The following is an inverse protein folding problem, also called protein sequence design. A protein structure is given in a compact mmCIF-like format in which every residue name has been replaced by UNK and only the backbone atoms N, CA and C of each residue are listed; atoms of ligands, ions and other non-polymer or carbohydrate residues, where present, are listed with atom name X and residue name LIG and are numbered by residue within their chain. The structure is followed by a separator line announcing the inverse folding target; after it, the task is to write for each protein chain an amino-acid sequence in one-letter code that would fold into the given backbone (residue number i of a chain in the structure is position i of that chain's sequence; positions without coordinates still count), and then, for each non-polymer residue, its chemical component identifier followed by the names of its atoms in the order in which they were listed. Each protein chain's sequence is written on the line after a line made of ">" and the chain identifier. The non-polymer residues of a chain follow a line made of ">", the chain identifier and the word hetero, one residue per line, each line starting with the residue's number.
data_IF_027465081361
#
_entry.id   IF_027465081361
#
_cell.length_a   1.000
_cell.length_b   1.000
_cell.length_c   1.000
_cell.angle_alpha   90.00
_cell.angle_beta   90.00
_cell.angle_gamma   90.00
#
_symmetry.space_group_name_H-M   'P 1'
#
loop_
_entity.id
_entity.type
_entity.pdbx_description
1 polymer ?
#
# COMPACT_ATOMS: atom_id res chain seq x y z
N UNK A 1 16.10 -18.98 -19.12
CA UNK A 1 15.40 -17.86 -18.69
C UNK A 1 14.11 -17.64 -18.99
N UNK A 2 13.50 -17.75 -18.86
CA UNK A 2 12.18 -17.56 -19.32
C UNK A 2 11.68 -16.20 -18.61
N UNK A 3 11.33 -14.99 -19.64
CA UNK A 3 10.96 -13.79 -18.88
C UNK A 3 9.65 -14.05 -18.75
N UNK A 4 9.11 -14.27 -17.77
CA UNK A 4 7.82 -14.16 -17.29
C UNK A 4 7.38 -12.63 -17.03
N UNK A 5 7.01 -11.98 -18.24
CA UNK A 5 6.69 -10.67 -18.31
C UNK A 5 5.34 -10.06 -17.35
N UNK A 6 5.93 -8.81 -17.20
CA UNK A 6 5.24 -7.99 -16.17
C UNK A 6 4.09 -7.11 -16.53
N UNK A 7 3.25 -7.06 -16.52
CA UNK A 7 2.29 -5.90 -16.99
C UNK A 7 1.93 -4.74 -15.67
N UNK A 8 2.02 -3.65 -15.83
CA UNK A 8 2.02 -2.43 -14.83
C UNK A 8 0.31 -2.25 -15.13
N UNK A 9 -0.30 -2.55 -13.79
CA UNK A 9 -1.45 -1.99 -14.03
C UNK A 9 -1.83 -0.19 -13.44
N UNK A 10 -0.71 0.51 -12.64
CA UNK A 10 -0.87 1.47 -12.23
C UNK A 10 1.04 1.93 -11.86
N UNK A 11 0.83 2.68 -11.58
CA UNK A 11 2.17 3.34 -11.75
C UNK A 11 2.10 4.88 -10.97
N UNK A 12 2.88 5.67 -10.03
CA UNK A 12 3.50 6.51 -9.25
C UNK A 12 5.16 6.48 -9.62
N UNK A 13 5.88 7.44 -10.60
CA UNK A 13 7.25 7.65 -9.79
C UNK A 13 7.31 9.15 -9.98
N UNK A 14 7.83 9.93 -8.54
CA UNK A 14 8.35 11.22 -8.71
C UNK A 14 9.66 11.69 -9.51
N UNK A 15 10.05 10.95 -10.53
CA UNK A 15 10.54 11.44 -11.12
C UNK A 15 9.90 11.99 -12.73
N UNK A 16 8.74 11.25 -12.89
CA UNK A 16 8.22 11.38 -14.47
C UNK A 16 7.33 12.32 -14.24
N UNK A 17 6.98 13.01 -15.18
CA UNK A 17 6.09 13.91 -15.59
C UNK A 17 6.04 15.11 -14.13
N UNK A 18 7.70 15.54 -13.62
CA UNK A 18 7.63 16.54 -12.92
C UNK A 18 6.94 15.98 -11.36
N UNK A 19 6.39 15.01 -11.46
CA UNK A 19 6.03 14.27 -9.69
C UNK A 19 4.35 14.67 -9.87
N UNK A 20 3.56 14.69 -11.03
CA UNK A 20 2.64 15.59 -11.23
C UNK A 20 1.48 14.09 -11.16
N UNK A 21 1.11 13.83 -9.58
CA UNK A 21 0.21 12.73 -9.33
C UNK A 21 -1.16 12.97 -10.55
N UNK A 22 -1.77 14.21 -10.74
CA UNK A 22 -2.78 14.05 -12.08
C UNK A 22 -2.35 13.81 -13.40
N UNK A 23 -1.52 13.97 -13.74
CA UNK A 23 -0.59 13.25 -14.93
C UNK A 23 -0.58 12.11 -15.27
N UNK A 24 0.09 11.48 -13.91
CA UNK A 24 0.01 9.58 -13.54
C UNK A 24 -1.34 9.46 -13.32
N UNK A 25 -2.44 9.92 -13.51
CA UNK A 25 -3.56 9.31 -13.18
C UNK A 25 -4.35 9.47 -11.86
N UNK A 26 -3.33 10.01 -10.99
CA UNK A 26 -3.63 9.90 -9.45
C UNK A 26 -4.71 11.27 -8.75
N UNK A 27 -5.70 11.54 -8.07
CA UNK A 27 -5.91 12.01 -7.29
C UNK A 27 -5.04 12.72 -5.66
N UNK A 28 -5.34 13.57 -5.60
CA UNK A 28 -4.71 13.62 -3.87
C UNK A 28 -5.95 14.92 -3.17
N UNK A 29 -6.02 14.51 -2.18
CA UNK A 29 -7.18 15.02 -1.21
C UNK A 29 -7.07 15.25 0.25
N UNK A 30 -7.66 15.72 0.89
CA UNK A 30 -7.40 15.46 2.49
C UNK A 30 -6.23 16.00 2.97
N UNK A 31 -5.32 16.35 2.65
CA UNK A 31 -3.89 16.90 3.09
C UNK A 31 -3.22 18.08 2.17
N UNK A 32 -1.99 18.22 2.14
CA UNK A 32 -0.83 18.52 1.28
C UNK A 32 -0.06 17.40 0.61
N UNK A 33 0.01 17.42 -0.63
CA UNK A 33 0.63 16.80 -1.48
C UNK A 33 1.85 17.56 -2.43
N UNK A 34 3.03 17.68 -2.46
CA UNK A 34 4.21 18.44 -2.80
C UNK A 34 5.21 17.98 -3.36
N UNK A 35 5.50 18.45 -4.62
CA UNK A 35 6.79 17.37 -5.03
C UNK A 35 8.09 18.26 -4.37
N UNK A 36 8.92 17.40 -4.09
CA UNK A 36 9.96 18.07 -3.34
C UNK A 36 11.31 16.85 -3.99
N UNK A 37 12.46 18.10 -3.77
CA UNK A 37 13.66 17.28 -4.14
C UNK A 37 14.36 16.36 -2.79
N UNK A 38 14.54 14.91 -3.17
CA UNK A 38 15.23 14.31 -1.94
C UNK A 38 16.35 13.68 -3.00
N UNK A 39 17.74 13.39 -2.61
CA UNK A 39 19.00 13.16 -3.28
C UNK A 39 18.92 11.17 -3.56
N UNK A 40 18.07 11.42 -2.28
CA UNK A 40 18.27 9.92 -2.14
C UNK A 40 16.65 8.45 -2.88
N UNK A 41 15.61 9.65 -2.83
CA UNK A 41 14.74 9.61 -3.83
C UNK A 41 14.88 8.58 -4.98
N UNK A 42 14.61 8.05 -6.15
CA UNK A 42 14.37 7.52 -7.26
C UNK A 42 14.52 8.68 -8.15
N UNK A 43 15.40 9.37 -9.26
CA UNK A 43 15.63 10.16 -9.98
C UNK A 43 15.55 11.98 -9.66
N UNK A 44 15.96 11.40 -7.93
CA UNK A 44 15.95 12.74 -6.79
C UNK A 44 15.00 13.46 -6.58
N UNK A 45 13.88 13.20 -6.56
CA UNK A 45 12.00 13.62 -6.16
C UNK A 45 11.49 13.01 -5.34
N UNK A 46 10.52 13.37 -4.31
CA UNK A 46 9.80 12.66 -4.20
C UNK A 46 8.33 13.37 -3.99
N UNK A 47 6.85 12.75 -3.85
CA UNK A 47 6.35 13.65 -3.25
C UNK A 47 5.82 13.89 -1.55
N UNK A 48 6.42 14.74 -1.17
CA UNK A 48 5.54 15.26 0.44
C UNK A 48 4.25 14.89 0.14
N UNK A 49 3.78 14.22 1.61
CA UNK A 49 2.40 14.31 1.87
C UNK A 49 2.27 14.26 2.97
N UNK A 50 1.70 15.33 4.04
CA UNK A 50 1.65 16.25 5.23
C UNK A 50 0.08 16.18 5.25
N UNK A 51 -0.56 16.21 6.73
CA UNK A 51 -1.79 16.30 7.06
C UNK A 51 -2.19 17.56 7.73
N UNK A 52 -2.90 18.25 6.73
CA UNK A 52 -3.30 19.60 7.47
C UNK A 52 -4.28 19.70 8.41
N UNK A 53 -3.78 21.15 9.30
CA UNK A 53 -4.70 21.37 10.50
C UNK A 53 -6.15 21.12 10.56
N UNK A 54 -6.58 20.72 11.00
CA UNK A 54 -8.26 20.26 11.32
C UNK A 54 -8.88 19.43 9.69
N UNK A 55 -8.43 18.75 9.16
CA UNK A 55 -8.53 18.06 8.34
C UNK A 55 -8.60 16.50 8.61
N UNK A 56 -9.56 15.40 8.10
CA UNK A 56 -9.56 14.20 8.91
C UNK A 56 -7.74 13.16 8.14
N UNK A 57 -8.00 13.48 7.21
CA UNK A 57 -6.92 12.17 6.21
C UNK A 57 -6.66 13.31 5.29
N UNK A 58 -5.22 12.87 4.71
CA UNK A 58 -4.73 12.75 3.53
C UNK A 58 -5.14 11.18 2.45
N UNK A 59 -5.85 11.92 1.34
CA UNK A 59 -5.85 10.61 0.76
C UNK A 59 -5.26 10.47 -1.05
N UNK A 60 -4.31 9.53 -1.23
CA UNK A 60 -4.56 9.05 -2.80
C UNK A 60 -4.97 8.17 -3.42
N UNK A 61 -5.04 8.53 -4.40
CA UNK A 61 -6.66 7.98 -4.45
C UNK A 61 -6.36 7.25 -6.23
N UNK A 62 -6.40 6.38 -6.69
CA UNK A 62 -6.32 5.83 -8.07
C UNK A 62 -7.38 4.81 -8.56
N UNK A 63 -7.62 4.69 -9.88
CA UNK A 63 -8.92 3.91 -10.41
C UNK A 63 -8.61 2.93 -10.90
N UNK A 64 -8.40 1.97 -9.87
CA UNK A 64 -7.58 0.78 -10.11
C UNK A 64 -8.54 -0.33 -10.72
N UNK A 65 -9.69 -0.18 -10.84
CA UNK A 65 -10.44 -1.81 -10.85
C UNK A 65 -10.84 -2.34 -10.00
N UNK A 66 -11.00 -3.60 -10.03
CA UNK A 66 -11.05 -4.76 -8.48
C UNK A 66 -9.98 -5.03 -8.40
N UNK A 67 -9.08 -5.02 -9.63
CA UNK A 67 -7.59 -5.60 -9.17
C UNK A 67 -7.77 -7.21 -9.07
N UNK A 68 -8.77 -7.68 -10.06
CA UNK A 68 -8.92 -9.67 -10.06
C UNK A 68 -7.54 -10.18 -10.24
N UNK A 69 -6.87 -9.48 -11.55
CA UNK A 69 -5.51 -9.93 -11.96
C UNK A 69 -4.64 -10.32 -11.16
N UNK A 70 -4.20 -9.17 -9.57
CA UNK A 70 -3.74 -9.77 -8.82
C UNK A 70 -3.94 -11.32 -8.49
N UNK A 71 -5.34 -11.59 -7.91
CA UNK A 71 -5.63 -12.83 -7.49
C UNK A 71 -5.08 -13.88 -8.65
N UNK A 72 -5.46 -13.77 -9.85
CA UNK A 72 -5.85 -14.72 -10.95
C UNK A 72 -4.47 -15.05 -11.17
N UNK A 73 -3.19 -13.84 -11.56
CA UNK A 73 -2.30 -14.50 -12.19
C UNK A 73 -0.76 -14.27 -10.98
N UNK A 74 -0.91 -13.40 -10.44
CA UNK A 74 0.07 -13.68 -9.38
C UNK A 74 0.68 -11.72 -9.82
N UNK A 75 1.53 -11.27 -8.90
CA UNK A 75 1.73 -10.03 -8.75
C UNK A 75 2.23 -9.55 -7.54
N UNK A 76 2.30 -7.77 -7.78
CA UNK A 76 2.69 -7.38 -6.16
C UNK A 76 1.96 -5.88 -6.58
N UNK A 77 2.09 -5.37 -4.90
CA UNK A 77 1.80 -4.33 -4.61
C UNK A 77 3.17 -3.37 -4.63
N UNK A 78 3.52 -2.41 -5.07
CA UNK A 78 4.79 -2.39 -4.39
C UNK A 78 4.59 -0.35 -3.64
N UNK A 79 5.39 0.08 -2.66
CA UNK A 79 5.86 1.19 -2.62
C UNK A 79 7.11 1.38 -1.87
N UNK A 80 8.19 2.77 -2.72
CA UNK A 80 9.08 3.15 -1.78
C UNK A 80 8.38 4.52 -1.09
N UNK A 81 9.10 4.61 0.38
CA UNK A 81 8.84 5.89 1.14
C UNK A 81 9.56 6.06 2.47
N UNK A 82 9.63 6.82 2.63
CA UNK A 82 10.71 7.69 3.89
C UNK A 82 9.67 8.24 4.56
N UNK A 83 10.01 8.31 5.88
CA UNK A 83 9.04 8.62 7.08
C UNK A 83 9.96 9.61 7.66
N UNK A 84 9.25 10.88 7.87
CA UNK A 84 10.45 12.21 8.86
C UNK A 84 9.64 12.75 9.83
N UNK A 85 10.61 12.77 10.72
CA UNK A 85 10.03 13.04 11.70
C UNK A 85 10.40 12.06 13.45
N UNK A 86 10.25 12.69 14.89
CA UNK A 86 10.71 11.94 15.41
C UNK A 86 9.76 10.63 15.89
N UNK A 87 10.51 9.52 16.80
CA UNK A 87 9.47 8.34 16.69
C UNK A 87 8.88 9.12 17.62
N UNK A 88 7.17 8.25 17.63
CA UNK A 88 6.42 8.18 18.91
C UNK A 88 5.46 6.71 18.71
N UNK A 89 5.23 6.71 19.96
CA UNK A 89 4.76 5.41 19.83
C UNK A 89 3.21 5.32 19.67
N UNK A 90 3.05 4.07 18.52
CA UNK A 90 1.64 3.84 18.21
C UNK A 90 1.34 5.26 16.98
N UNK A 91 2.26 6.10 16.54
CA UNK A 91 1.73 6.80 15.33
C UNK A 91 2.20 6.03 13.99
N UNK A 92 0.50 6.39 13.46
CA UNK A 92 0.37 5.66 11.72
C UNK A 92 1.74 6.87 10.71
N UNK A 93 1.56 6.01 9.55
CA UNK A 93 2.91 6.42 9.10
C UNK A 93 1.61 6.57 7.22
N UNK A 94 1.26 5.49 6.87
CA UNK A 94 0.64 5.05 6.26
C UNK A 94 -0.67 3.87 5.60
N UNK A 95 -1.14 3.92 4.80
CA UNK A 95 -2.37 2.39 4.74
C UNK A 95 -1.87 1.93 2.78
N UNK A 96 -2.26 1.56 2.69
CA UNK A 96 -2.90 0.62 1.33
C UNK A 96 -4.46 -0.05 1.47
N UNK A 97 -5.25 0.41 0.91
CA UNK A 97 -6.65 0.46 0.81
C UNK A 97 -7.06 0.06 -0.31
N UNK A 98 -7.66 -0.90 -0.60
CA UNK A 98 -8.26 -1.52 -1.90
C UNK A 98 -9.40 -2.19 -1.74
N UNK A 99 -10.81 -1.26 -1.49
CA UNK A 99 -11.77 -2.35 -1.38
C UNK A 99 -12.53 -2.79 -2.77
N UNK A 100 -13.04 -3.22 -3.05
CA UNK A 100 -13.58 -4.46 -4.40
C UNK A 100 -14.90 -4.42 -4.77
N UNK A 101 -15.52 -4.19 -5.34
CA UNK A 101 -16.81 -4.78 -5.72
C UNK A 101 -17.01 -5.92 -5.87
N UNK A 102 -15.94 -6.70 -6.59
CA UNK A 102 -16.11 -8.07 -6.71
C UNK A 102 -15.43 -9.38 -6.77
N UNK A 103 -14.84 -10.00 -6.72
CA UNK A 103 -14.11 -11.03 -6.60
C UNK A 103 -13.76 -12.12 -7.40
N UNK A 104 -12.86 -12.98 -8.09
CA UNK A 104 -12.89 -13.81 -9.16
C UNK A 104 -14.01 -15.12 -8.17
N UNK A 105 -14.77 -15.49 -9.34
CA UNK A 105 -15.75 -16.66 -9.37
C UNK A 105 -14.58 -17.65 -8.29
N UNK A 106 -15.41 -18.32 -7.32
CA UNK A 106 -15.07 -19.05 -6.35
C UNK A 106 -13.82 -18.98 -5.39
N UNK A 107 -13.67 -17.47 -5.26
CA UNK A 107 -12.74 -16.87 -4.43
C UNK A 107 -13.78 -16.10 -3.54
N UNK A 108 -13.28 -16.30 -1.96
CA UNK A 108 -13.99 -15.47 -0.65
C UNK A 108 -13.12 -15.44 0.28
N UNK A 109 -13.00 -14.32 0.66
CA UNK A 109 -12.31 -13.29 1.61
C UNK A 109 -13.30 -13.80 3.21
N UNK A 110 -12.34 -14.47 4.40
CA UNK A 110 -13.52 -14.99 5.34
C UNK A 110 -13.13 -14.31 6.34
N UNK A 111 -13.31 -13.91 7.64
CA UNK A 111 -13.36 -13.40 8.93
C UNK A 111 -14.40 -12.27 8.68
N UNK A 112 -14.77 -11.62 10.04
CA UNK A 112 -15.53 -10.85 10.49
C UNK A 112 -15.63 -9.18 10.09
N UNK A 113 -14.49 -9.12 9.41
CA UNK A 113 -14.30 -7.75 9.12
C UNK A 113 -15.65 -7.16 8.29
N UNK A 114 -16.23 -7.74 7.36
CA UNK A 114 -17.36 -7.50 6.80
C UNK A 114 -17.28 -6.62 6.03
N UNK A 115 -15.58 -6.13 4.93
CA UNK A 115 -15.72 -5.44 3.74
C UNK A 115 -14.34 -6.30 2.43
N UNK A 116 -14.86 -6.53 2.07
CA UNK A 116 -13.78 -7.28 0.76
C UNK A 116 -12.75 -6.29 0.50
N UNK A 117 -11.23 -6.63 0.71
CA UNK A 117 -10.28 -5.67 0.27
C UNK A 117 -9.40 -6.34 -0.38
N UNK A 118 -8.56 -6.28 -1.13
CA UNK A 118 -7.17 -6.36 -1.55
C UNK A 118 -6.06 -6.45 -1.00
N UNK A 119 -6.56 -4.89 -0.26
CA UNK A 119 -5.10 -4.39 0.71
C UNK A 119 -6.13 -3.52 1.66
N UNK A 120 -5.68 -4.14 2.82
CA UNK A 120 -5.76 -3.28 4.25
C UNK A 120 -4.83 -3.02 4.99
N UNK A 121 -3.08 -3.01 4.71
CA UNK A 121 -2.22 -2.53 5.02
C UNK A 121 -1.58 -1.90 5.27
N UNK A 122 -1.34 -1.65 6.69
CA UNK A 122 -0.91 -0.27 6.95
C UNK A 122 0.41 -0.08 7.65
N UNK A 123 1.53 0.93 7.98
CA UNK A 123 2.45 0.66 8.50
C UNK A 123 2.82 1.83 9.87
N UNK A 124 2.87 1.42 10.70
CA UNK A 124 2.77 2.16 12.38
C UNK A 124 4.01 1.87 12.90
N UNK A 125 4.57 2.94 13.71
CA UNK A 125 5.60 2.58 14.87
C UNK A 125 4.81 2.44 16.02
N UNK A 126 5.63 1.54 16.83
CA UNK A 126 5.81 1.48 18.20
C UNK A 126 7.01 2.30 19.37
N UNK A 127 7.03 1.74 20.04
CA UNK A 127 8.23 2.10 20.91
C UNK A 127 9.30 2.48 20.69
N UNK A 128 9.36 1.53 19.43
CA UNK A 128 10.90 1.28 18.81
C UNK A 128 11.12 1.01 17.52
N UNK A 129 10.25 0.87 16.86
CA UNK A 129 10.13 -0.14 15.63
C UNK A 129 9.47 -0.03 14.97
N UNK A 130 9.70 0.48 13.45
CA UNK A 130 8.42 0.69 12.67
C UNK A 130 8.12 -0.53 11.60
N UNK A 131 6.88 -0.65 12.00
CA UNK A 131 5.67 -1.94 11.53
C UNK A 131 5.04 -1.86 10.34
N UNK A 132 4.77 -3.35 9.47
CA UNK A 132 3.84 -3.58 8.90
C UNK A 132 2.97 -4.39 9.40
N UNK A 133 1.83 -3.84 8.87
CA UNK A 133 0.35 -4.20 9.68
C UNK A 133 -0.70 -4.55 8.84
N UNK A 134 -1.96 -5.45 9.49
CA UNK A 134 -2.67 -5.71 8.53
C UNK A 134 -4.47 -5.95 9.00
N UNK A 135 -5.57 -4.73 9.15
CA UNK A 135 -6.18 -4.82 9.37
C UNK A 135 -6.87 -5.99 8.80
N UNK A 136 -7.35 -6.92 9.35
CA UNK A 136 -7.94 -8.71 9.47
C UNK A 136 -8.73 -9.00 10.16
N UNK A 137 -9.31 -7.83 11.23
CA UNK A 137 -10.21 -8.44 12.45
C UNK A 137 -10.76 -6.93 12.15
N UNK A 138 -12.68 -7.06 13.47
CA UNK A 138 -12.92 -5.97 13.40
C UNK A 138 -12.58 -5.13 14.66
N UNK A 139 -11.72 -5.62 15.79
CA UNK A 139 -10.61 -5.15 17.23
C UNK A 139 -9.53 -4.97 16.68
N UNK A 140 -8.74 -3.57 16.51
CA UNK A 140 -7.84 -3.38 16.03
C UNK A 140 -6.83 -4.29 17.05
N UNK A 141 -6.87 -4.33 18.21
CA UNK A 141 -5.89 -5.15 19.25
C UNK A 141 -5.72 -6.45 18.38
N UNK A 142 -6.58 -7.09 17.52
CA UNK A 142 -6.34 -8.46 17.05
C UNK A 142 -5.95 -7.95 15.41
N UNK A 143 -5.88 -6.89 15.06
CA UNK A 143 -5.01 -6.46 13.81
C UNK A 143 -3.98 -7.57 13.77
N UNK A 144 -3.41 -7.70 12.88
CA UNK A 144 -2.18 -8.49 12.37
C UNK A 144 -0.79 -8.26 12.44
N UNK A 145 0.58 -8.00 13.04
CA UNK A 145 1.84 -8.05 12.59
C UNK A 145 2.61 -8.52 11.48
N UNK A 146 2.32 -7.81 9.87
CA UNK A 146 3.32 -9.00 9.37
C UNK A 146 4.52 -8.84 9.63
N UNK A 147 5.10 -7.92 10.01
CA UNK A 147 6.13 -7.48 10.08
C UNK A 147 6.83 -6.24 10.29
N UNK A 148 8.74 -6.21 10.04
CA UNK A 148 8.99 -4.53 10.51
C UNK A 148 10.20 -4.78 9.97
N UNK A 149 10.49 -3.45 9.54
CA UNK A 149 11.62 -2.52 9.06
C UNK A 149 13.03 -2.19 9.92
N UNK A 150 12.81 -2.71 11.33
CA UNK A 150 13.39 -2.79 12.41
C UNK A 150 13.28 -1.52 12.92
N UNK A 151 14.33 -0.84 13.68
CA UNK A 151 14.60 0.40 14.54
C UNK A 151 14.08 1.29 13.82
N UNK A 152 12.88 2.47 14.24
CA UNK A 152 12.96 3.81 13.58
C UNK A 152 13.73 4.34 13.14
N UNK A 153 13.55 4.83 12.08
CA UNK A 153 14.81 5.95 11.15
C UNK A 153 14.22 6.47 10.41
N UNK A 154 15.22 7.90 9.72
CA UNK A 154 14.44 8.48 8.51
C UNK A 154 14.67 7.88 7.17
N UNK A 155 15.12 6.52 6.95
CA UNK A 155 16.09 6.39 5.47
C UNK A 155 14.70 5.83 4.66
N UNK A 156 14.97 5.54 3.11
CA UNK A 156 14.16 5.27 2.55
C UNK A 156 13.87 3.52 2.76
N UNK A 157 12.80 3.20 2.99
CA UNK A 157 12.58 1.68 2.65
C UNK A 157 11.38 1.27 1.32
N UNK A 158 11.32 -0.11 1.23
CA UNK A 158 10.22 -0.61 -0.21
C UNK A 158 9.50 -1.76 1.01
N UNK A 159 8.47 -1.56 0.49
CA UNK A 159 7.60 -2.39 0.47
C UNK A 159 7.09 -2.66 -0.44
N UNK A 160 6.54 -4.12 -0.36
CA UNK A 160 5.39 -4.77 -1.20
C UNK A 160 4.60 -6.24 -0.53
N UNK A 161 3.67 -6.14 -1.22
CA UNK A 161 2.53 -7.11 -1.08
C UNK A 161 2.96 -8.31 -2.43
N UNK A 162 3.47 -9.35 -2.36
CA UNK A 162 3.35 -10.37 -3.77
C UNK A 162 2.18 -11.36 -3.23
N UNK A 163 1.33 -11.26 -4.64
CA UNK A 163 -0.01 -12.25 -4.49
C UNK A 163 0.73 -13.18 -5.06
N UNK A 164 0.12 -14.75 -4.84
CA UNK A 164 0.65 -15.78 -5.23
C UNK A 164 0.11 -16.02 -6.30
N UNK A 165 -0.85 -15.52 -6.97
CA UNK A 165 -1.67 -16.12 -8.23
C UNK A 165 -2.29 -17.30 -7.70
N UNK A 166 -3.05 -17.83 -9.46
CA UNK A 166 -3.87 -18.50 -9.35
C UNK A 166 -4.97 -18.79 -8.60
N UNK A 167 -5.78 -17.62 -8.54
CA UNK A 167 -6.69 -17.67 -7.23
C UNK A 167 -7.17 -17.49 -6.00
N UNK A 168 -5.44 -17.88 -5.59
CA UNK A 168 -5.13 -17.70 -4.39
C UNK A 168 -5.07 -16.76 -3.13
N UNK A 169 -5.77 -16.66 -2.27
CA UNK A 169 -5.74 -15.40 -1.10
C UNK A 169 -4.44 -15.35 -0.31
N UNK A 170 -3.17 -16.14 -0.30
CA UNK A 170 -2.31 -15.81 -0.30
C UNK A 170 -1.19 -15.04 -0.61
N UNK A 171 -0.85 -13.94 0.33
CA UNK A 171 0.15 -12.89 0.17
C UNK A 171 1.37 -13.10 0.88
N UNK A 172 2.51 -12.65 0.39
CA UNK A 172 3.99 -12.51 1.19
C UNK A 172 4.41 -10.98 1.42
N UNK A 173 4.27 -10.54 2.38
CA UNK A 173 4.97 -8.61 2.62
C UNK A 173 6.33 -9.69 2.10
N UNK A 174 6.71 -8.41 1.64
CA UNK A 174 8.23 -8.01 0.85
C UNK A 174 8.84 -6.61 1.61
N UNK A 175 9.58 -6.87 2.44
CA UNK A 175 9.74 -5.66 3.64
C UNK A 175 11.33 -5.45 3.47
N UNK A 176 11.65 -4.42 2.74
CA UNK A 176 13.48 -3.86 2.19
C UNK A 176 13.86 -5.36 1.10
N UNK A 177 13.26 -6.01 0.68
CA UNK A 177 13.51 -6.78 -0.42
C UNK A 177 13.32 -8.38 0.37
N UNK A 178 13.26 -8.43 1.67
CA UNK A 178 13.13 -9.97 2.43
C UNK A 178 11.71 -9.93 2.67
N UNK A 179 11.42 -11.67 2.02
CA UNK A 179 9.94 -12.09 2.05
C UNK A 179 9.82 -12.56 3.87
N UNK A 180 8.76 -11.96 4.11
CA UNK A 180 7.62 -12.36 5.45
C UNK A 180 7.36 -13.70 5.38
N UNK A 181 6.24 -13.93 6.18
CA UNK A 181 5.82 -14.95 6.31
C UNK A 181 4.54 -14.57 5.75
N UNK A 182 3.59 -15.34 4.68
CA UNK A 182 3.13 -15.42 3.65
C UNK A 182 1.61 -15.79 4.97
N UNK A 183 0.68 -15.21 4.32
CA UNK A 183 -0.83 -14.81 5.03
C UNK A 183 -2.16 -15.14 4.47
N UNK A 184 -2.89 -15.60 4.40
CA UNK A 184 -4.00 -15.48 4.31
C UNK A 184 -5.14 -13.77 4.00
N UNK A 185 -5.45 -13.38 2.97
CA UNK A 185 -6.14 -12.21 3.02
C UNK A 185 -7.92 -12.84 3.39
N UNK A 186 -8.07 -11.95 4.38
CA UNK A 186 -9.32 -12.07 5.17
C UNK A 186 -10.66 -10.37 4.90
N UNK A 187 -11.30 -10.56 4.94
CA UNK A 187 -12.46 -9.69 5.29
C UNK A 187 -11.82 -8.14 6.27
N UNK A 188 -11.87 -7.25 6.10
CA UNK A 188 -11.09 -6.09 7.04
C UNK A 188 -12.30 -4.87 7.28
N UNK A 189 -12.33 -4.67 8.54
CA UNK A 189 -13.49 -3.24 8.84
C UNK A 189 -13.81 -2.33 8.09
N UNK A 190 -12.25 -2.06 7.46
CA UNK A 190 -12.44 -0.89 6.61
C UNK A 190 -13.76 -0.51 5.29
N UNK A 191 -14.40 0.86 5.60
CA UNK A 191 -15.48 0.48 4.94
C UNK A 191 -15.35 2.20 4.08
N UNK A 192 -14.56 3.49 4.71
CA UNK A 192 -15.19 4.48 4.33
C UNK A 192 -14.70 5.33 3.04
N UNK A 193 -14.29 3.83 2.36
CA UNK A 193 -13.31 3.94 0.57
C UNK A 193 -14.43 3.33 -0.73
N UNK A 194 -14.11 4.26 -1.12
CA UNK A 194 -15.44 3.56 -2.78
C UNK A 194 -14.75 2.32 -3.45
N UNK A 195 -15.10 1.41 -3.61
CA UNK A 195 -14.60 -0.01 -3.94
C UNK A 195 -13.60 0.23 -5.36
N UNK A 196 -13.15 -0.41 -6.11
CA UNK A 196 -12.38 -0.81 -7.53
C UNK A 196 -11.49 0.38 -7.19
N UNK A 197 -10.49 0.77 -6.29
CA UNK A 197 -9.82 2.08 -6.36
C UNK A 197 -8.73 1.81 -5.37
N UNK A 198 -7.64 1.98 -6.07
CA UNK A 198 -6.40 1.87 -4.66
C UNK A 198 -6.37 3.58 -3.46
N UNK A 199 -6.02 3.16 -2.70
CA UNK A 199 -5.85 4.30 -1.74
C UNK A 199 -4.85 3.82 -1.41
N UNK A 200 -4.36 5.56 -0.96
CA UNK A 200 -3.04 5.79 -0.19
C UNK A 200 -3.24 6.59 0.79
N UNK A 201 -3.09 6.23 2.52
CA UNK A 201 -3.85 6.98 3.01
C UNK A 201 -3.22 7.04 4.93
N UNK A 202 -3.02 8.49 5.36
CA UNK A 202 -2.71 8.44 6.48
C UNK A 202 -3.63 7.76 7.47
N UNK A 203 -4.76 7.25 7.44
CA UNK A 203 -5.75 6.33 8.02
C UNK A 203 -6.58 6.89 9.05
N UNK A 204 -6.14 7.95 9.88
CA UNK A 204 -6.39 8.51 10.96
C UNK A 204 -6.53 10.15 10.90
N UNK A 205 -7.63 10.33 11.91
CA UNK A 205 -8.26 12.23 12.22
C UNK A 205 -6.54 12.22 13.56
N UNK A 206 -5.86 11.55 13.55
CA UNK A 206 -4.93 11.66 14.88
C UNK A 206 -4.12 11.92 14.63
N UNK A 207 -2.76 12.57 15.00
CA UNK A 207 -1.11 12.81 14.63
C UNK A 207 -0.87 11.42 13.64
N UNK A 208 0.25 12.06 12.58
CA UNK A 208 0.58 10.96 11.05
C UNK A 208 1.72 11.54 11.16
N UNK A 209 2.81 10.23 10.37
CA UNK A 209 4.15 11.22 9.99
C UNK A 209 3.90 12.04 8.81
N UNK A 210 4.33 12.99 8.38
CA UNK A 210 4.59 13.67 6.97
C UNK A 210 5.68 11.62 6.47
N UNK A 211 4.97 11.95 5.29
CA UNK A 211 5.27 10.67 4.20
C UNK A 211 6.29 10.80 2.82
N UNK A 212 7.47 11.12 2.31
CA UNK A 212 7.72 10.70 1.08
C UNK A 212 7.29 10.09 0.44
N UNK A 213 7.13 9.66 -0.43
CA UNK A 213 6.51 8.49 -1.79
C UNK A 213 7.27 8.82 -2.94
N UNK A 214 8.36 7.96 -3.25
CA UNK A 214 9.36 8.40 -4.81
C UNK A 214 8.75 7.55 -5.86
N UNK A 215 7.40 6.36 -5.30
CA UNK A 215 7.09 5.42 -6.25
C UNK A 215 6.19 4.25 -5.56
N UNK A 216 5.04 4.30 -6.30
CA UNK A 216 4.29 3.39 -6.07
C UNK A 216 4.05 2.66 -7.61
N UNK A 217 3.61 1.25 -7.81
CA UNK A 217 3.27 0.05 -8.68
C UNK A 217 2.08 -1.13 -8.16
N UNK A 218 1.38 -1.20 -8.86
CA UNK A 218 0.73 -2.62 -8.92
C UNK A 218 1.25 -3.19 -10.46
N UNK A 219 1.91 -4.02 -9.98
CA UNK A 219 2.23 -5.03 -11.44
C UNK A 219 1.56 -6.67 -11.07
N UNK A 220 1.16 -7.06 -12.55
CA UNK A 220 0.74 -8.26 -12.29
C UNK A 220 1.91 -8.98 -13.53
N UNK A 221 1.65 -10.36 -13.06
CA UNK A 221 2.59 -11.20 -13.67
C UNK A 221 1.27 -11.79 -15.30
N UNK A 222 2.33 -11.74 -16.39
CA UNK A 222 2.41 -12.22 -17.64
C UNK A 222 1.84 -13.80 -18.04
N UNK A 223 0.32 -14.15 -18.02
CA UNK A 223 0.14 -15.64 -18.12
C UNK A 223 0.94 -16.27 -19.36
N UNK A 224 2.04 -16.19 -19.62
CA UNK A 224 2.42 -17.03 -20.49
C UNK A 224 2.83 -17.97 -19.99
N UNK A 225 2.08 -18.82 -19.76
CA UNK A 225 1.78 -20.72 -19.26
C UNK A 225 1.29 -21.21 -20.82
N UNK A 226 2.31 -21.67 -21.57
CA UNK A 226 1.93 -22.34 -22.26
C UNK A 226 1.11 -23.78 -21.97
N UNK A 227 -0.59 -23.62 -22.92
CA UNK A 227 -1.40 -24.92 -22.98
C UNK A 227 -1.01 -25.73 -22.11
#
# INVERSE_FOLDING_TARGET
>A
AEATGVTTLLSYLASESEGSLKVQGWSASGGRAEVVSDAEGTGGKAVKLTKEAGKSSWVLEYAAGNGAALLQKGGQIRCRFKVSGALAANQYVMAFYWPVSSLPQGVALTGDGGNNLLAAFYIQTDAKDLNVMYHNAKVATNNLKLGTFGAFDNEWHTLAFRFAGNNSLQVTPVIDGQDGTPFTLTQSPVSAFAADKLHVTDITRGATYPVLIDSIAVEVNSTDTAA
#
